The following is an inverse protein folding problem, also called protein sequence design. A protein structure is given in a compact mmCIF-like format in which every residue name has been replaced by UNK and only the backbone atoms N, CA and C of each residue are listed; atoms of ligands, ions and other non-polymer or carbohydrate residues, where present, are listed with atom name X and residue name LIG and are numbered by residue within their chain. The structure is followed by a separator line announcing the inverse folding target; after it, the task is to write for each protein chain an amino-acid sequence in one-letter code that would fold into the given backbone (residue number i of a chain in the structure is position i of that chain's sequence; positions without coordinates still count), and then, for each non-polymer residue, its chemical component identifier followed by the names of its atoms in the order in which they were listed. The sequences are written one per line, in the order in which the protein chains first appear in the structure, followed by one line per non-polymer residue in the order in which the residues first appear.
data_IF_637345079715
#
_entry.id   IF_637345079715
#
_cell.length_a   1.000
_cell.length_b   1.000
_cell.length_c   1.000
_cell.angle_alpha   90.00
_cell.angle_beta   90.00
_cell.angle_gamma   90.00
#
_symmetry.space_group_name_H-M   'P 1'
#
loop_
_entity.id
_entity.type
_entity.pdbx_description
1 polymer ?
#
# COMPACT_ATOMS: atom_id res chain seq x y z
N UNK A 1 21.60 -0.53 -54.91
CA UNK A 1 21.42 0.67 -53.79
C UNK A 1 22.14 1.63 -53.95
N UNK A 2 21.19 2.38 -54.14
CA UNK A 2 22.01 4.20 -54.32
C UNK A 2 21.79 4.56 -52.69
N UNK A 3 22.96 4.68 -52.30
CA UNK A 3 23.34 4.98 -50.84
C UNK A 3 23.40 6.69 -50.93
N UNK A 4 21.88 6.69 -50.92
CA UNK A 4 21.31 8.34 -50.58
C UNK A 4 21.31 8.94 -48.98
N UNK A 5 21.91 9.51 -48.98
CA UNK A 5 22.44 10.55 -47.67
C UNK A 5 21.44 10.07 -46.19
N UNK A 6 20.54 9.93 -46.71
CA UNK A 6 19.11 9.22 -45.34
C UNK A 6 19.37 7.62 -45.49
N UNK A 7 19.68 6.64 -46.63
CA UNK A 7 19.66 5.50 -46.29
C UNK A 7 21.42 5.12 -45.10
N UNK A 8 22.22 5.99 -45.79
CA UNK A 8 23.51 6.03 -44.73
C UNK A 8 23.30 6.40 -43.18
N UNK A 9 22.27 7.30 -42.96
CA UNK A 9 21.66 7.49 -41.60
C UNK A 9 20.91 6.93 -41.03
N UNK A 10 20.18 5.81 -41.69
CA UNK A 10 19.70 4.95 -40.91
C UNK A 10 20.38 3.53 -40.92
N UNK A 11 21.69 3.43 -41.60
CA UNK A 11 22.07 2.26 -41.57
C UNK A 11 23.53 2.66 -40.59
N UNK A 12 23.70 4.03 -40.09
CA UNK A 12 24.81 3.66 -38.99
C UNK A 12 24.15 3.96 -37.85
N UNK A 13 22.40 4.55 -37.62
CA UNK A 13 21.49 4.39 -36.48
C UNK A 13 21.57 2.36 -35.90
N UNK A 14 21.12 1.74 -37.47
CA UNK A 14 21.00 -0.01 -37.47
C UNK A 14 22.30 -0.33 -36.79
N UNK A 15 23.61 -0.18 -37.40
CA UNK A 15 24.93 -0.67 -36.51
C UNK A 15 25.39 -0.07 -35.33
N UNK A 16 24.87 0.90 -34.72
CA UNK A 16 25.20 1.77 -33.82
C UNK A 16 24.35 0.83 -32.53
N UNK A 17 22.89 0.94 -33.08
CA UNK A 17 21.66 0.03 -32.55
C UNK A 17 22.13 -1.36 -32.39
N UNK A 18 22.81 -2.11 -32.97
CA UNK A 18 23.15 -3.49 -33.34
C UNK A 18 24.66 -3.75 -32.23
N UNK A 19 25.53 -2.60 -32.31
CA UNK A 19 26.91 -2.45 -31.16
C UNK A 19 26.02 -2.54 -30.20
N UNK A 20 25.09 -1.29 -29.67
CA UNK A 20 24.88 -1.13 -28.39
C UNK A 20 23.76 -2.05 -27.80
N UNK A 21 23.23 -2.74 -28.79
CA UNK A 21 22.97 -4.14 -28.28
C UNK A 21 23.45 -5.58 -27.77
N UNK A 22 24.35 -5.95 -28.52
CA UNK A 22 25.49 -6.59 -28.19
C UNK A 22 26.10 -6.16 -27.19
N UNK A 23 26.87 -5.09 -26.84
CA UNK A 23 27.34 -4.89 -25.74
C UNK A 23 26.10 -4.79 -24.72
N UNK A 24 24.83 -4.49 -24.68
CA UNK A 24 24.14 -4.96 -23.46
C UNK A 24 24.27 -5.73 -23.33
N UNK A 25 23.50 -6.88 -23.99
CA UNK A 25 23.69 -8.30 -23.68
C UNK A 25 24.77 -9.05 -22.86
N UNK A 26 25.76 -9.07 -23.34
CA UNK A 26 27.23 -9.13 -22.85
C UNK A 26 27.88 -8.65 -21.85
N UNK A 27 27.52 -7.56 -21.45
CA UNK A 27 27.24 -6.85 -20.04
C UNK A 27 25.84 -6.53 -19.61
N UNK A 28 25.10 -7.86 -19.29
CA UNK A 28 23.62 -7.89 -18.98
C UNK A 28 23.98 -7.57 -17.39
N UNK A 29 24.85 -7.85 -16.27
CA UNK A 29 24.64 -8.32 -15.20
C UNK A 29 25.04 -6.43 -14.93
N UNK A 30 26.12 -6.14 -15.29
CA UNK A 30 26.21 -4.13 -15.44
C UNK A 30 25.24 -3.03 -15.82
N UNK A 31 24.04 -3.66 -16.90
CA UNK A 31 23.27 -3.24 -17.12
C UNK A 31 22.65 -3.72 -16.39
N UNK A 32 21.54 -4.64 -15.62
CA UNK A 32 21.08 -4.65 -14.34
C UNK A 32 21.30 -4.18 -13.45
N UNK A 33 22.58 -3.76 -12.71
CA UNK A 33 23.11 -3.13 -11.73
C UNK A 33 22.42 -1.70 -11.39
N UNK A 34 23.05 -1.40 -12.67
CA UNK A 34 22.34 0.62 -13.24
C UNK A 34 20.68 0.97 -13.55
N UNK A 35 20.26 -0.80 -13.71
CA UNK A 35 18.58 -0.42 -13.58
C UNK A 35 18.56 -0.56 -12.97
N UNK A 36 18.77 -1.14 -11.79
CA UNK A 36 18.80 -1.39 -10.33
C UNK A 36 18.91 -0.07 -9.49
N UNK A 37 19.84 0.78 -10.07
CA UNK A 37 20.38 2.08 -9.17
C UNK A 37 19.23 2.74 -9.64
N UNK A 38 19.00 3.04 -11.19
CA UNK A 38 18.06 4.10 -11.05
C UNK A 38 16.73 4.04 -10.79
N UNK A 39 16.25 2.77 -10.52
CA UNK A 39 14.54 2.34 -10.01
C UNK A 39 14.85 2.63 -8.67
N UNK A 40 16.09 1.93 -8.26
CA UNK A 40 16.35 2.51 -6.37
C UNK A 40 15.63 4.25 -6.11
N UNK A 41 16.44 4.88 -7.07
CA UNK A 41 16.35 6.48 -7.19
C UNK A 41 14.80 7.06 -7.58
N UNK A 42 14.30 6.56 -8.60
CA UNK A 42 13.12 5.90 -8.98
C UNK A 42 12.09 6.27 -7.68
N UNK A 43 12.50 5.24 -6.93
CA UNK A 43 11.26 4.87 -6.11
C UNK A 43 10.31 5.32 -5.14
N UNK A 44 11.02 6.20 -4.96
CA UNK A 44 10.48 7.10 -3.51
C UNK A 44 9.53 8.38 -4.19
N UNK A 45 9.95 8.84 -5.29
CA UNK A 45 8.98 9.76 -6.45
C UNK A 45 7.80 8.99 -6.78
N UNK A 46 7.93 7.15 -7.40
CA UNK A 46 6.51 6.56 -7.77
C UNK A 46 6.23 6.43 -6.41
N UNK A 47 6.67 6.09 -5.19
CA UNK A 47 5.93 5.72 -4.22
C UNK A 47 4.96 7.35 -3.69
N UNK A 48 5.54 8.31 -3.78
CA UNK A 48 4.94 9.90 -3.47
C UNK A 48 4.08 10.15 -4.22
N UNK A 49 4.32 9.67 -5.44
CA UNK A 49 3.23 9.74 -6.70
C UNK A 49 1.72 9.26 -6.22
N UNK A 50 2.36 7.71 -6.08
CA UNK A 50 0.86 6.93 -5.52
C UNK A 50 0.45 7.41 -4.24
N UNK A 51 0.65 8.12 -3.17
CA UNK A 51 0.30 8.52 -2.32
C UNK A 51 0.15 10.12 -2.11
N UNK A 52 0.15 10.63 -3.45
CA UNK A 52 -0.08 11.94 -3.63
C UNK A 52 -1.65 11.83 -4.20
N UNK A 53 -1.83 10.87 -5.19
CA UNK A 53 -2.83 10.35 -5.79
C UNK A 53 -4.32 9.93 -4.54
N UNK A 54 -3.34 8.86 -3.70
CA UNK A 54 -4.27 8.89 -2.55
C UNK A 54 -5.28 9.67 -1.48
N UNK A 55 -4.04 10.78 -1.04
CA UNK A 55 -4.28 11.81 -0.19
C UNK A 55 -5.33 12.67 -1.29
N UNK A 56 -5.21 13.15 -2.45
CA UNK A 56 -5.49 13.49 -3.29
C UNK A 56 -7.57 13.24 -3.31
N UNK A 57 -7.76 12.38 -3.19
CA UNK A 57 -9.18 11.60 -3.10
C UNK A 57 -9.81 12.34 -1.46
N UNK A 58 -9.55 12.51 -0.67
CA UNK A 58 -10.15 13.05 1.06
C UNK A 58 -9.86 14.56 0.64
N UNK A 59 -8.56 15.02 0.45
CA UNK A 59 -8.48 16.68 -0.05
C UNK A 59 -9.06 17.23 -0.97
N UNK A 60 -9.83 16.67 -2.08
CA UNK A 60 -10.27 17.33 -2.89
C UNK A 60 -11.91 16.99 -2.37
N UNK A 61 -12.16 16.22 -1.62
CA UNK A 61 -13.65 16.22 -1.26
C UNK A 61 -13.96 17.61 0.18
N UNK A 62 -12.67 17.43 0.40
CA UNK A 62 -12.53 18.92 1.92
C UNK A 62 -12.43 19.79 1.37
N UNK A 63 -12.22 20.16 -0.29
CA UNK A 63 -11.96 21.41 -0.45
C UNK A 63 -13.13 21.67 -1.41
N UNK A 64 -14.24 21.04 -2.16
CA UNK A 64 -14.77 21.60 -2.47
C UNK A 64 -15.76 21.80 -1.49
N UNK A 65 -16.44 20.35 -0.35
CA UNK A 65 -17.39 21.05 0.34
C UNK A 65 -16.90 22.11 1.51
N UNK A 66 -15.92 22.32 2.07
CA UNK A 66 -15.44 23.18 3.16
C UNK A 66 -15.03 24.31 2.06
N UNK A 67 -14.41 24.85 1.23
CA UNK A 67 -13.91 25.69 0.50
C UNK A 67 -14.69 26.59 -0.80
N UNK A 68 -15.53 24.91 -1.38
CA UNK A 68 -15.97 25.39 -2.97
C UNK A 68 -17.03 27.02 -2.53
N UNK A 69 -17.59 26.75 -1.62
CA UNK A 69 -18.74 28.24 -1.62
C UNK A 69 -18.13 29.20 -0.94
N UNK A 70 -16.97 29.52 -0.57
CA UNK A 70 -15.73 30.42 -0.90
C UNK A 70 -15.11 30.73 -1.90
N UNK A 71 -14.83 29.88 -2.73
CA UNK A 71 -14.21 30.50 -4.05
C UNK A 71 -15.10 30.91 -4.82
N UNK A 72 -16.40 31.34 -5.06
CA UNK A 72 -17.46 31.37 -5.55
C UNK A 72 -17.44 33.05 -5.30
N UNK A 73 -17.23 33.75 -4.29
CA UNK A 73 -16.95 34.94 -3.60
C UNK A 73 -15.36 35.77 -4.37
N UNK A 74 -15.82 36.62 -5.34
CA UNK A 74 -14.58 37.52 -6.45
C UNK A 74 -13.93 38.61 -5.14
N UNK A 75 -14.26 37.88 -3.93
CA UNK A 75 -14.12 39.43 -2.64
C UNK A 75 -12.72 38.90 -2.29
N UNK A 76 -12.18 40.04 -1.72
CA UNK A 76 -11.09 39.83 -0.89
C UNK A 76 -10.35 39.28 -0.17
N UNK A 77 -11.77 38.44 0.72
CA UNK A 77 -11.80 37.41 1.59
C UNK A 77 -11.92 35.86 0.67
N UNK A 78 -12.31 35.97 -0.22
CA UNK A 78 -12.48 34.56 -1.36
C UNK A 78 -11.37 34.24 -1.65
N UNK A 79 -10.61 35.17 -2.14
CA UNK A 79 -9.09 35.56 -2.57
C UNK A 79 -8.35 34.84 -1.76
N UNK A 80 -8.02 34.81 -0.60
CA UNK A 80 -7.39 34.72 0.67
C UNK A 80 -7.80 33.00 0.99
N UNK A 81 -9.07 32.93 1.01
CA UNK A 81 -9.75 31.56 1.19
C UNK A 81 -8.95 30.55 0.00
N UNK A 82 -8.84 30.93 -0.95
CA UNK A 82 -8.54 30.12 -2.49
C UNK A 82 -7.20 29.49 -2.09
N UNK A 83 -6.18 31.10 -1.52
CA UNK A 83 -4.95 30.15 -1.25
C UNK A 83 -4.41 29.70 -0.04
N UNK A 84 -5.40 29.71 0.95
CA UNK A 84 -5.30 28.99 2.45
C UNK A 84 -5.77 27.44 2.03
N UNK A 85 -6.91 27.36 1.00
CA UNK A 85 -7.81 26.35 1.04
C UNK A 85 -7.32 24.98 0.93
N UNK A 86 -6.02 24.73 -0.20
CA UNK A 86 -5.48 23.88 -0.42
C UNK A 86 -4.11 23.15 0.56
N UNK A 87 -3.49 24.03 1.33
CA UNK A 87 -2.72 24.22 2.32
C UNK A 87 -3.50 23.15 3.86
N UNK A 88 -4.52 24.42 3.85
CA UNK A 88 -5.38 23.34 4.82
C UNK A 88 -6.04 22.00 4.93
N UNK A 89 -6.83 21.51 3.26
CA UNK A 89 -7.27 20.70 2.89
C UNK A 89 -6.22 19.29 3.27
N UNK A 90 -4.70 20.06 2.37
CA UNK A 90 -3.80 19.04 2.63
C UNK A 90 -3.43 18.08 4.47
N UNK A 91 -3.55 19.34 5.01
CA UNK A 91 -3.42 19.49 6.64
C UNK A 91 -4.11 18.04 6.93
N UNK A 92 -5.51 18.61 6.84
CA UNK A 92 -7.06 18.25 7.13
C UNK A 92 -7.30 16.49 6.19
N UNK A 93 -6.34 16.23 5.21
CA UNK A 93 -6.53 15.05 4.58
C UNK A 93 -5.77 13.87 5.37
N UNK A 94 -4.36 14.51 5.66
CA UNK A 94 -3.47 14.12 6.54
C UNK A 94 -3.94 13.06 7.61
N UNK A 95 -4.12 14.27 8.35
CA UNK A 95 -4.74 14.21 10.14
C UNK A 95 -6.17 13.07 9.70
N UNK A 96 -7.21 13.13 9.01
CA UNK A 96 -7.88 12.26 8.37
C UNK A 96 -7.15 11.20 8.19
N UNK A 97 -6.45 10.70 7.13
CA UNK A 97 -5.59 9.08 6.68
C UNK A 97 -5.15 8.69 8.13
N UNK A 98 -4.38 9.51 9.11
CA UNK A 98 -3.25 9.43 9.83
C UNK A 98 -4.54 8.51 10.90
N UNK A 99 -5.48 9.31 11.56
CA UNK A 99 -6.12 9.09 12.44
C UNK A 99 -7.07 7.27 11.88
N UNK A 100 -7.26 7.36 10.58
CA UNK A 100 -8.23 6.12 10.10
C UNK A 100 -7.17 5.18 10.34
N UNK A 101 -5.86 5.40 9.78
CA UNK A 101 -4.70 4.24 10.41
C UNK A 101 -4.67 3.67 12.16
N UNK A 102 -5.01 5.21 12.51
CA UNK A 102 -4.86 4.86 14.42
C UNK A 102 -5.54 4.32 14.43
N UNK A 103 -6.98 4.53 14.48
CA UNK A 103 -8.12 3.73 14.81
C UNK A 103 -8.08 2.37 14.14
N UNK A 104 -7.40 2.09 13.36
CA UNK A 104 -7.25 0.35 12.84
C UNK A 104 -6.10 0.18 13.70
N UNK A 105 -5.48 0.51 13.83
CA UNK A 105 -4.24 0.05 14.35
C UNK A 105 -4.88 -0.25 16.28
N UNK A 106 -5.04 0.54 16.84
CA UNK A 106 -5.50 0.81 18.57
C UNK A 106 -6.59 -0.07 18.57
N UNK A 107 -7.40 -0.72 17.45
CA UNK A 107 -8.59 -1.58 17.48
C UNK A 107 -7.82 -3.06 17.19
N UNK A 108 -7.65 -3.34 16.07
CA UNK A 108 -6.77 -4.53 15.71
C UNK A 108 -5.70 -4.92 16.56
N UNK A 109 -4.70 -4.34 16.62
CA UNK A 109 -3.68 -4.64 17.68
C UNK A 109 -3.93 -5.48 18.87
N UNK A 110 -4.86 -4.90 20.25
CA UNK A 110 -5.00 -5.67 20.79
C UNK A 110 -5.04 -6.72 20.98
N UNK A 111 -6.94 -6.84 20.01
CA UNK A 111 -7.30 -7.57 19.86
C UNK A 111 -6.93 -8.98 19.16
N UNK A 112 -6.23 -8.70 18.37
CA UNK A 112 -5.25 -9.58 17.56
C UNK A 112 -4.02 -10.30 18.50
N UNK A 113 -3.67 -9.58 19.77
CA UNK A 113 -2.70 -10.28 20.64
C UNK A 113 -4.09 -11.07 21.54
N UNK A 114 -4.87 -10.63 21.96
CA UNK A 114 -5.52 -11.15 23.11
C UNK A 114 -5.77 -13.00 22.04
N UNK A 115 -6.19 -12.69 21.13
CA UNK A 115 -6.64 -13.64 20.04
C UNK A 115 -5.39 -14.86 19.97
N UNK A 116 -4.71 -14.87 19.50
CA UNK A 116 -3.49 -15.56 19.47
C UNK A 116 -3.25 -15.88 21.03
N UNK A 117 -2.80 -15.05 21.73
CA UNK A 117 -3.00 -16.04 23.45
C UNK A 117 -4.33 -16.78 23.76
N UNK A 118 -5.14 -16.62 22.82
CA UNK A 118 -6.74 -17.76 23.45
C UNK A 118 -6.50 -18.31 22.59
N UNK A 119 -5.99 -18.37 20.89
CA UNK A 119 -5.96 -19.80 19.74
C UNK A 119 -4.56 -20.57 20.89
N UNK A 120 -3.34 -20.22 20.98
CA UNK A 120 -2.34 -20.86 21.59
C UNK A 120 -2.89 -21.26 23.06
N UNK A 121 -3.74 -20.98 23.97
CA UNK A 121 -4.14 -21.59 25.61
C UNK A 121 -4.98 -23.22 24.60
N UNK A 122 -6.04 -22.39 23.69
CA UNK A 122 -6.77 -23.49 23.28
C UNK A 122 -6.45 -24.91 22.53
N UNK A 123 -4.98 -24.29 22.00
CA UNK A 123 -4.37 -25.26 21.15
C UNK A 123 -3.90 -26.47 22.31
N UNK A 124 -3.34 -25.36 23.29
CA UNK A 124 -2.43 -26.01 24.49
C UNK A 124 -3.78 -26.75 25.59
N UNK A 125 -4.89 -26.83 25.51
CA UNK A 125 -6.31 -27.65 26.18
C UNK A 125 -6.36 -28.65 25.34
N UNK A 126 -6.59 -28.69 24.32
CA UNK A 126 -7.15 -29.51 22.86
C UNK A 126 -5.88 -30.32 22.74
N UNK A 127 -4.57 -30.57 22.68
CA UNK A 127 -3.54 -31.40 22.63
C UNK A 127 -3.66 -32.43 23.16
N UNK A 128 -3.75 -32.80 24.41
CA UNK A 128 -4.31 -34.10 24.92
C UNK A 128 -5.26 -34.96 24.70
N UNK A 129 -6.92 -34.01 23.85
CA UNK A 129 -7.67 -34.87 23.48
C UNK A 129 -7.74 -35.50 22.35
N UNK A 130 -6.80 -34.46 21.41
CA UNK A 130 -5.89 -34.84 20.01
C UNK A 130 -5.21 -36.66 20.47
N UNK A 131 -4.40 -36.74 21.13
CA UNK A 131 -3.77 -37.34 21.48
C UNK A 131 -4.07 -38.56 21.84
N UNK A 132 -5.47 -37.86 22.75
CA UNK A 132 -5.95 -39.71 23.55
C UNK A 132 -7.02 -40.25 22.36
N UNK A 133 -7.51 -39.05 21.69
CA UNK A 133 -8.35 -40.09 20.61
C UNK A 133 -7.47 -40.56 19.43
N UNK A 134 -6.37 -40.16 19.27
CA UNK A 134 -5.03 -40.95 18.09
C UNK A 134 -4.95 -41.89 18.49
N UNK A 135 -4.54 -42.03 19.96
CA UNK A 135 -4.42 -43.72 20.95
C UNK A 135 -5.61 -44.51 20.58
N UNK A 136 -6.79 -43.94 21.10
CA UNK A 136 -8.05 -44.92 21.23
C UNK A 136 -8.49 -45.16 19.59
N UNK A 137 -7.92 -44.39 18.47
CA UNK A 137 -8.69 -44.47 16.83
C UNK A 137 -7.97 -45.73 16.40
N UNK A 138 -6.25 -46.10 17.01
CA UNK A 138 -4.98 -46.07 16.09
C UNK A 138 -4.42 -46.95 16.84
N UNK A 139 -4.21 -47.85 16.91
CA UNK A 139 -2.90 -48.70 17.80
C UNK A 139 -2.26 -48.65 18.08
N UNK A 140 -1.31 -48.68 19.31
CA UNK A 140 -0.13 -47.80 20.15
C UNK A 140 1.03 -47.31 19.28
N UNK A 141 1.40 -48.64 18.21
CA UNK A 141 2.58 -49.01 17.31
C UNK A 141 2.67 -47.65 16.24
N UNK A 142 1.41 -47.49 15.84
CA UNK A 142 1.72 -46.92 14.34
C UNK A 142 2.18 -45.56 14.86
N UNK A 143 3.40 -44.97 13.22
CA UNK A 143 4.29 -44.33 13.18
C UNK A 143 3.30 -42.76 13.83
N UNK A 144 2.18 -42.77 13.47
CA UNK A 144 1.26 -41.65 13.46
C UNK A 144 1.42 -41.35 14.77
N UNK A 145 1.31 -42.10 15.67
CA UNK A 145 0.95 -42.16 17.33
C UNK A 145 1.98 -41.49 17.93
N UNK A 146 3.37 -42.11 17.32
CA UNK A 146 5.26 -41.51 17.81
C UNK A 146 5.23 -40.38 17.32
N UNK A 147 4.82 -39.92 16.27
CA UNK A 147 4.89 -38.74 15.45
C UNK A 147 4.25 -37.81 16.40
N UNK A 148 2.79 -37.78 16.81
CA UNK A 148 2.01 -37.23 17.24
C UNK A 148 2.67 -37.28 18.80
N UNK A 149 3.33 -38.09 19.48
CA UNK A 149 3.87 -37.76 20.74
C UNK A 149 5.07 -37.01 20.81
N UNK A 150 5.04 -36.98 19.60
CA UNK A 150 6.85 -35.95 19.39
C UNK A 150 6.67 -34.72 19.06
N UNK A 151 5.43 -34.09 18.90
CA UNK A 151 4.79 -32.69 19.12
C UNK A 151 4.61 -31.91 20.71
N UNK A 152 6.10 -31.45 20.64
CA UNK A 152 5.45 -30.74 21.91
C UNK A 152 5.85 -29.31 21.34
N UNK A 153 4.66 -28.96 21.48
CA UNK A 153 4.02 -27.54 21.24
C UNK A 153 4.21 -26.57 22.07
N UNK A 154 5.92 -25.78 22.76
CA UNK A 154 5.54 -25.58 23.57
C UNK A 154 4.75 -23.84 23.67
N UNK A 155 3.82 -23.82 23.79
CA UNK A 155 3.07 -22.48 24.40
C UNK A 155 3.97 -21.23 24.45
N UNK A 156 4.38 -21.37 25.64
CA UNK A 156 5.48 -20.37 26.11
C UNK A 156 6.57 -19.64 25.02
N UNK A 157 7.35 -20.48 24.29
CA UNK A 157 8.10 -19.90 22.99
C UNK A 157 7.21 -19.74 21.51
N UNK A 158 6.28 -20.17 21.54
CA UNK A 158 4.69 -19.31 20.46
C UNK A 158 4.35 -18.20 20.79
N UNK A 159 4.50 -18.17 22.48
CA UNK A 159 3.82 -16.92 22.51
C UNK A 159 5.30 -15.64 23.29
N UNK A 160 6.26 -16.25 23.59
CA UNK A 160 7.38 -15.66 23.24
C UNK A 160 7.84 -14.82 22.21
N UNK A 161 8.08 -15.71 21.18
CA UNK A 161 7.89 -15.39 19.89
C UNK A 161 7.20 -14.01 19.14
N UNK A 162 5.72 -14.62 19.19
CA UNK A 162 5.30 -13.63 18.82
C UNK A 162 4.91 -12.19 19.79
N UNK A 163 5.16 -12.48 21.16
CA UNK A 163 5.66 -10.96 21.84
C UNK A 163 6.89 -10.35 22.02
N UNK A 164 7.86 -11.30 21.22
CA UNK A 164 9.32 -10.84 20.78
C UNK A 164 8.93 -9.96 19.29
N UNK A 165 7.92 -10.54 18.70
CA UNK A 165 8.16 -10.08 17.28
C UNK A 165 7.27 -8.68 17.14
N UNK A 166 5.88 -8.43 18.34
CA UNK A 166 5.76 -7.67 18.63
C UNK A 166 6.66 -6.37 19.86
N UNK A 167 6.59 -6.66 20.35
CA UNK A 167 8.36 -6.18 21.30
C UNK A 167 9.31 -5.73 20.17
N UNK A 168 9.91 -6.82 19.58
CA UNK A 168 11.02 -6.45 18.23
C UNK A 168 10.60 -5.75 17.60
N UNK A 169 9.54 -5.33 16.95
CA UNK A 169 8.81 -4.12 16.24
C UNK A 169 8.99 -2.72 16.66
N UNK A 170 8.98 -2.58 18.48
CA UNK A 170 9.18 -1.30 19.28
C UNK A 170 10.82 -1.09 19.84
N UNK A 171 10.99 -2.48 19.98
CA UNK A 171 12.84 -2.69 20.94
C UNK A 171 14.07 -2.73 20.23
N UNK A 172 13.13 -3.84 18.69
CA UNK A 172 14.59 -3.86 17.86
C UNK A 172 15.22 -2.97 17.03
N UNK A 173 14.51 -1.71 16.87
CA UNK A 173 15.03 -0.56 16.21
C UNK A 173 16.41 0.13 16.97
N UNK A 174 16.72 -0.20 18.01
CA UNK A 174 18.49 -0.53 18.95
C UNK A 174 18.97 -1.45 18.47
N UNK A 175 18.74 -2.89 18.51
CA UNK A 175 19.73 -3.84 18.66
C UNK A 175 19.52 -5.19 17.63
N UNK A 176 19.22 -4.93 16.66
CA UNK A 176 18.98 -6.36 16.00
C UNK A 176 20.02 -6.31 14.40
N UNK A 177 21.27 -6.37 14.08
CA UNK A 177 21.43 -6.80 12.98
C UNK A 177 21.46 -5.24 12.18
N UNK A 178 22.87 -5.19 11.99
CA UNK A 178 22.99 -3.79 10.81
C UNK A 178 21.98 -3.82 9.56
N UNK A 179 21.65 -5.08 9.14
CA UNK A 179 21.30 -5.32 7.72
C UNK A 179 19.84 -5.00 7.97
N UNK A 180 19.45 -5.08 8.83
CA UNK A 180 17.52 -5.00 9.32
C UNK A 180 17.19 -3.78 9.48
N UNK A 181 18.36 -3.48 9.98
CA UNK A 181 18.14 -1.76 10.62
C UNK A 181 18.36 -0.91 9.48
N UNK A 182 19.38 -1.32 8.39
CA UNK A 182 19.61 -0.59 7.32
C UNK A 182 18.71 -0.54 6.28
N UNK A 183 17.92 -1.96 6.07
CA UNK A 183 16.49 -2.25 5.57
C UNK A 183 15.29 -1.14 6.17
N UNK A 184 15.18 -1.20 7.30
CA UNK A 184 14.14 -0.26 7.81
C UNK A 184 14.40 1.34 7.94
N UNK A 185 15.48 1.53 8.02
CA UNK A 185 15.54 2.89 8.08
C UNK A 185 15.77 3.33 6.39
N UNK A 186 16.51 2.50 5.27
CA UNK A 186 15.87 2.58 4.30
C UNK A 186 14.42 3.05 3.56
N UNK A 187 13.64 2.08 4.02
CA UNK A 187 12.27 2.03 3.97
C UNK A 187 11.50 3.07 4.15
N UNK A 188 11.72 3.79 5.98
CA UNK A 188 11.38 4.84 6.58
C UNK A 188 12.04 6.66 5.07
N UNK A 189 13.00 6.40 5.08
CA UNK A 189 13.51 7.40 4.31
C UNK A 189 12.42 7.60 2.82
N UNK A 190 12.85 6.53 2.19
CA UNK A 190 12.09 6.17 0.71
C UNK A 190 10.82 7.20 1.31
N UNK A 191 10.26 5.99 2.43
CA UNK A 191 8.75 7.06 2.66
C UNK A 191 8.85 8.34 2.96
N UNK A 192 9.88 8.92 3.66
CA UNK A 192 9.67 10.03 4.13
C UNK A 192 9.90 11.17 3.50
N UNK A 193 10.75 11.00 2.36
CA UNK A 193 11.29 11.98 0.71
C UNK A 193 9.51 11.73 -0.28
N UNK A 194 9.53 10.21 0.06
CA UNK A 194 7.54 10.05 -1.27
C UNK A 194 6.76 11.14 -0.49
N UNK A 195 6.35 11.14 0.91
CA UNK A 195 5.58 11.45 1.70
C UNK A 195 5.81 12.67 1.36
N UNK A 196 6.92 13.43 1.48
CA UNK A 196 7.47 15.21 1.37
C UNK A 196 7.10 15.40 -0.04
N UNK A 197 7.41 14.74 -1.28
CA UNK A 197 6.86 14.33 -2.65
C UNK A 197 5.54 14.86 -3.27
N UNK A 198 5.02 13.73 -2.31
CA UNK A 198 3.63 13.71 -2.41
C UNK A 198 3.05 15.35 -1.95
N UNK A 199 3.58 15.68 -0.83
CA UNK A 199 2.98 16.82 -0.14
C UNK A 199 3.53 18.00 -1.14
N UNK A 200 4.54 17.68 -1.52
CA UNK A 200 4.93 19.36 -2.84
C UNK A 200 3.72 18.64 -4.07
N UNK A 201 3.65 18.10 -4.67
CA UNK A 201 3.05 17.46 -6.04
C UNK A 201 1.51 18.08 -5.26
N UNK A 202 1.12 17.68 -4.47
CA UNK A 202 -0.77 18.07 -4.20
C UNK A 202 -0.79 19.63 -3.85
N UNK A 203 0.28 20.63 -3.49
CA UNK A 203 0.00 21.86 -3.69
C UNK A 203 0.01 22.39 -4.35
N UNK A 204 1.38 22.14 -5.60
CA UNK A 204 1.29 22.30 -6.54
C UNK A 204 0.94 22.15 -8.17
N UNK A 205 0.01 20.65 -8.06
CA UNK A 205 -0.25 20.42 -8.71
C UNK A 205 -0.93 21.00 -9.99
N UNK A 206 -1.57 22.09 -10.53
CA UNK A 206 -1.59 23.03 -11.21
C UNK A 206 -0.57 23.73 -11.81
N UNK A 207 0.46 24.09 -11.25
CA UNK A 207 2.01 24.56 -11.99
C UNK A 207 2.67 23.34 -12.22
N UNK A 208 2.92 22.18 -11.53
CA UNK A 208 3.40 20.97 -12.25
C UNK A 208 3.14 20.52 -13.15
N UNK A 209 1.52 20.49 -13.49
CA UNK A 209 0.66 20.03 -14.84
C UNK A 209 0.83 21.16 -15.59
N UNK A 210 1.30 22.21 -15.78
CA UNK A 210 1.30 23.18 -16.76
C UNK A 210 3.07 23.41 -17.25
N UNK A 211 3.82 22.92 -16.07
CA UNK A 211 4.62 22.80 -16.43
C UNK A 211 5.17 21.60 -17.59
N UNK A 212 4.51 20.31 -16.83
CA UNK A 212 4.51 19.34 -17.73
C UNK A 212 4.36 19.37 -19.24
N UNK A 213 3.16 20.62 -19.10
CA UNK A 213 2.23 20.19 -20.20
C UNK A 213 3.15 21.46 -21.84
N UNK A 214 3.61 22.22 -21.06
CA UNK A 214 4.91 23.17 -21.86
C UNK A 214 5.75 22.30 -22.05
N UNK A 215 6.49 21.14 -21.37
CA UNK A 215 7.89 20.70 -21.71
C UNK A 215 7.29 19.61 -22.54
N UNK A 216 6.05 18.75 -22.19
CA UNK A 216 5.89 17.70 -23.78
C UNK A 216 5.20 18.46 -25.03
N UNK A 217 4.77 20.05 -25.20
CA UNK A 217 4.97 20.80 -26.58
C UNK A 217 5.97 21.02 -27.18
N UNK A 218 6.84 21.17 -26.62
CA UNK A 218 8.52 21.35 -26.85
C UNK A 218 9.19 20.05 -27.24
N UNK A 219 8.74 18.93 -26.99
CA UNK A 219 9.17 18.06 -27.72
C UNK A 219 8.70 16.78 -28.35
N UNK A 220 6.89 17.07 -28.24
CA UNK A 220 6.26 16.20 -28.81
C UNK A 220 5.60 16.92 -30.06
N UNK A 221 4.62 16.22 -30.82
CA UNK A 221 4.06 17.12 -31.57
C UNK A 221 2.65 17.68 -31.18
N UNK A 222 1.88 18.30 -31.60
CA UNK A 222 0.70 18.77 -30.52
C UNK A 222 -0.34 17.54 -30.65
N UNK A 223 -0.19 17.21 -31.55
CA UNK A 223 -1.55 16.05 -31.75
C UNK A 223 -1.56 14.88 -30.72
N UNK A 224 -0.19 14.83 -30.74
CA UNK A 224 0.36 13.26 -29.32
C UNK A 224 0.36 14.46 -27.99
N UNK A 225 0.66 15.73 -27.77
CA UNK A 225 0.16 16.10 -26.71
C UNK A 225 -1.02 16.17 -25.95
N UNK A 226 -1.99 16.57 -26.69
CA UNK A 226 -3.12 16.51 -26.76
C UNK A 226 -3.93 15.29 -26.45
N UNK A 227 -3.50 14.32 -27.54
CA UNK A 227 -3.99 12.85 -27.10
C UNK A 227 -3.88 12.25 -25.38
N UNK A 228 -1.93 12.14 -25.36
CA UNK A 228 -1.69 12.46 -23.78
C UNK A 228 -2.47 12.11 -23.05
N UNK A 229 -2.87 14.01 -22.65
CA UNK A 229 -2.99 14.85 -22.03
C UNK A 229 -4.75 14.69 -21.80
N UNK A 230 -5.72 13.80 -23.08
CA UNK A 230 -6.86 13.26 -22.98
C UNK A 230 -6.93 12.37 -21.75
N UNK A 231 -6.01 11.00 -23.12
CA UNK A 231 -5.68 10.07 -21.70
C UNK A 231 -5.10 10.17 -20.47
N UNK A 232 -4.53 11.09 -19.96
CA UNK A 232 -4.00 11.09 -18.45
C UNK A 232 -5.25 11.74 -18.04
N UNK A 233 -6.00 12.39 -18.42
CA UNK A 233 -7.25 13.16 -17.46
C UNK A 233 -8.14 12.17 -17.16
N UNK A 234 -8.01 11.28 -18.61
CA UNK A 234 -9.20 10.51 -18.00
C UNK A 234 -9.07 9.40 -16.87
N UNK A 235 -7.32 8.48 -16.95
CA UNK A 235 -7.14 8.10 -16.03
C UNK A 235 -7.31 8.20 -14.90
N UNK A 236 -7.28 10.03 -14.59
CA UNK A 236 -6.74 10.47 -13.56
C UNK A 236 -8.17 10.21 -12.80
N UNK A 237 -9.33 10.47 -13.77
CA UNK A 237 -10.92 10.72 -12.94
C UNK A 237 -11.48 8.96 -12.80
N UNK A 238 -11.30 8.23 -13.69
CA UNK A 238 -11.26 6.65 -13.50
C UNK A 238 -10.61 6.05 -12.29
N UNK A 239 -9.31 6.76 -11.71
CA UNK A 239 -8.67 6.03 -10.82
C UNK A 239 -9.19 6.60 -9.67
N UNK A 240 -9.79 8.19 -9.41
CA UNK A 240 -10.11 9.20 -8.36
C UNK A 240 -11.49 8.24 -7.99
N UNK A 241 -12.29 8.50 -9.27
CA UNK A 241 -13.49 7.34 -8.66
C UNK A 241 -13.44 6.02 -8.43
N UNK A 242 -12.34 5.37 -8.68
CA UNK A 242 -12.12 3.87 -8.52
C UNK A 242 -11.88 3.73 -6.76
N UNK A 243 -10.95 4.97 -6.58
CA UNK A 243 -10.57 4.58 -4.94
C UNK A 243 -11.55 5.61 -4.22
N UNK A 244 -12.16 6.27 -4.71
CA UNK A 244 -14.12 6.89 -3.99
C UNK A 244 -14.39 5.52 -3.35
N UNK A 245 -14.72 4.83 -5.07
CA UNK A 245 -15.76 3.42 -4.86
C UNK A 245 -15.42 2.84 -3.61
N UNK A 246 -13.92 2.26 -3.73
CA UNK A 246 -13.48 1.38 -3.26
C UNK A 246 -13.73 1.98 -1.63
N UNK A 247 -13.18 3.02 -1.19
CA UNK A 247 -13.53 4.11 0.44
C UNK A 247 -14.62 3.97 0.79
N UNK A 248 -15.77 3.74 -0.16
CA UNK A 248 -17.43 3.72 0.55
C UNK A 248 -17.49 2.27 0.80
N UNK A 249 -16.94 1.12 -0.57
CA UNK A 249 -17.32 -0.11 -0.47
C UNK A 249 -16.57 -0.75 1.14
N UNK A 250 -15.79 -0.33 1.38
CA UNK A 250 -15.07 -0.48 2.47
C UNK A 250 -15.56 -0.40 3.80
N UNK A 251 -15.83 1.01 3.98
CA UNK A 251 -16.93 1.52 4.68
C UNK A 251 -18.38 1.09 4.93
N UNK A 252 -19.23 0.26 3.87
CA UNK A 252 -20.52 -0.50 3.93
C UNK A 252 -20.35 -1.55 4.36
N UNK A 253 -18.97 -2.79 3.90
CA UNK A 253 -18.88 -4.30 3.98
C UNK A 253 -18.41 -4.20 5.30
N UNK A 254 -17.57 -3.16 5.92
CA UNK A 254 -16.72 -3.39 7.49
C UNK A 254 -18.13 -3.16 8.35
N UNK A 255 -18.76 -1.62 7.74
CA UNK A 255 -20.32 -1.76 9.04
C UNK A 255 -21.40 -2.86 9.14
N UNK A 256 -21.38 -3.58 7.86
CA UNK A 256 -22.66 -4.73 7.33
C UNK A 256 -22.18 -5.73 8.40
N UNK A 257 -20.99 -6.57 8.40
CA UNK A 257 -20.06 -7.78 8.94
C UNK A 257 -19.96 -7.17 10.43
N UNK A 258 -19.68 -5.98 10.80
CA UNK A 258 -19.81 -6.16 12.26
C UNK A 258 -21.39 -5.76 12.34
N UNK A 259 -22.39 -5.59 12.13
CA UNK A 259 -23.76 -5.14 12.72
C UNK A 259 -24.53 -6.72 12.57
N UNK A 260 -24.30 -7.57 11.38
CA UNK A 260 -24.28 -9.25 11.44
C UNK A 260 -23.89 -9.76 12.22
N UNK A 261 -22.50 -9.77 12.27
CA UNK A 261 -22.66 -10.25 13.22
C UNK A 261 -22.52 -9.78 15.30
N UNK A 262 -23.23 -8.44 15.37
CA UNK A 262 -23.49 -8.12 16.65
C UNK A 262 -24.91 -8.83 16.71
N UNK A 263 -25.44 -8.35 15.77
CA UNK A 263 -26.73 -9.23 15.88
C UNK A 263 -27.12 -10.67 15.94
N UNK A 264 -25.85 -11.56 14.90
CA UNK A 264 -25.37 -12.75 15.91
C UNK A 264 -24.82 -13.70 16.57
N UNK A 265 -24.57 -12.33 17.75
CA UNK A 265 -23.39 -12.45 18.92
C UNK A 265 -22.62 -13.07 18.73
N UNK A 266 -21.62 -13.19 17.64
CA UNK A 266 -20.80 -13.43 17.51
C UNK A 266 -19.05 -13.15 18.50
N UNK A 267 -18.22 -13.76 18.69
CA UNK A 267 -17.11 -13.04 19.27
C UNK A 267 -16.36 -12.56 18.26
N UNK A 268 -15.79 -11.10 18.87
CA UNK A 268 -14.63 -10.45 17.64
C UNK A 268 -15.52 -9.85 16.56
N UNK A 269 -16.96 -9.34 16.79
CA UNK A 269 -17.46 -8.47 15.69
C UNK A 269 -17.25 -7.19 15.22
N UNK A 270 -16.23 -6.28 15.98
CA UNK A 270 -15.77 -5.42 15.98
C UNK A 270 -14.58 -5.37 15.57
N UNK A 271 -13.59 -6.37 15.83
CA UNK A 271 -12.12 -6.76 15.27
C UNK A 271 -12.37 -7.39 13.69
N UNK A 272 -13.36 -8.02 13.37
CA UNK A 272 -13.30 -8.66 12.38
C UNK A 272 -14.14 -7.24 11.34
N UNK A 273 -14.87 -6.75 11.67
CA UNK A 273 -16.05 -5.85 10.93
C UNK A 273 -14.42 -4.55 10.27
N UNK A 274 -13.97 -4.02 11.28
CA UNK A 274 -12.95 -3.02 11.48
C UNK A 274 -11.36 -3.81 10.23
N UNK A 275 -11.37 -5.14 10.31
CA UNK A 275 -9.89 -5.88 9.40
C UNK A 275 -10.49 -5.84 8.24
N UNK A 276 -11.88 -6.24 8.11
CA UNK A 276 -12.50 -6.45 6.79
C UNK A 276 -12.86 -4.83 6.19
N UNK A 277 -13.08 -3.90 6.64
CA UNK A 277 -12.79 -2.81 6.11
C UNK A 277 -11.84 -2.40 5.27
N UNK A 278 -10.61 -2.68 6.77
CA UNK A 278 -9.14 -2.49 5.96
C UNK A 278 -9.18 -2.84 4.85
N UNK A 279 -9.09 -4.67 5.19
CA UNK A 279 -8.71 -5.22 3.92
C UNK A 279 -9.27 -4.92 2.84
N UNK A 280 -10.59 -4.70 2.77
CA UNK A 280 -11.46 -3.99 1.63
C UNK A 280 -10.85 -2.86 0.79
N UNK A 281 -9.93 -2.10 1.35
CA UNK A 281 -9.21 -1.17 0.55
C UNK A 281 -8.77 -1.83 -0.57
N UNK A 282 -8.02 -3.18 -0.02
CA UNK A 282 -7.53 -3.57 -1.43
C UNK A 282 -8.03 -4.29 -2.47
N UNK A 283 -8.33 -3.80 -3.77
CA UNK A 283 -9.32 -4.41 -4.68
C UNK A 283 -8.68 -5.89 -4.84
N UNK A 284 -10.37 -6.62 -5.19
CA UNK A 284 -10.37 -8.18 -4.82
C UNK A 284 -9.89 -9.07 -4.02
N UNK A 285 -8.79 -8.40 -3.58
CA UNK A 285 -8.11 -9.30 -2.46
C UNK A 285 -8.55 -9.54 -0.63
N UNK A 286 -9.77 -8.03 -0.53
CA UNK A 286 -10.14 -7.99 0.44
C UNK A 286 -11.42 -8.93 1.03
N UNK A 287 -12.16 -8.89 -0.14
CA UNK A 287 -13.30 -9.51 0.51
C UNK A 287 -12.86 -11.37 0.46
N UNK A 288 -11.63 -11.69 -0.53
CA UNK A 288 -11.42 -13.28 0.09
C UNK A 288 -10.86 -13.02 1.23
N UNK A 289 -9.83 -12.04 1.59
CA UNK A 289 -8.78 -12.32 3.23
C UNK A 289 -10.01 -12.07 3.97
N UNK A 290 -11.20 -11.06 4.27
CA UNK A 290 -11.87 -10.89 4.91
C UNK A 290 -12.92 -12.02 5.15
N UNK A 291 -13.29 -12.61 3.89
CA UNK A 291 -13.89 -13.96 4.57
C UNK A 291 -13.52 -15.28 4.60
N UNK A 292 -12.36 -15.66 4.90
CA UNK A 292 -11.14 -16.79 5.26
C UNK A 292 -10.58 -16.49 6.76
N UNK A 293 -10.56 -15.52 7.12
CA UNK A 293 -10.27 -14.35 8.57
C UNK A 293 -11.92 -14.46 9.37
N UNK A 294 -12.94 -14.32 8.29
CA UNK A 294 -14.46 -14.50 9.36
C UNK A 294 -14.69 -16.06 9.33
N UNK A 295 -14.02 -16.64 8.79
CA UNK A 295 -14.73 -18.19 8.87
C UNK A 295 -13.38 -18.94 9.91
N UNK A 296 -12.30 -18.69 10.49
CA UNK A 296 -11.48 -19.11 11.20
C UNK A 296 -11.68 -18.20 12.72
#
# INVERSE_FOLDING_TARGET
MELNKENMKKIRWLIAFSVLLYLGVQNLDVVLKYVKIVWGLLLPFVLGGAMAFVLNVPMAFIERHVFGKAKEKEDRKGRAAAKFARPVSLIFSIVLVVMAILVVVLIVAPELGRTLVNVVKKVEEDIPLVQKWLTDTFQSDSEIVKWASTIEIDPQKIIDSIVSVLRSGADNLVSSTITVTMGLVSMAMNFAIGFVFSCYVLLQKEKLGRQVLKAAYAILPVKTVEYLGHVCTLASKVFSSFITGQCIEAVILGSMFFVSMTIGRFPYAMLIGVLISFTALIPVFGGIIGCWVGFF
#
